data_IF_235676438041
#
_entry.id   IF_235676438041
#
_cell.length_a   1.000
_cell.length_b   1.000
_cell.length_c   1.000
_cell.angle_alpha   90.00
_cell.angle_beta   90.00
_cell.angle_gamma   90.00
#
_symmetry.space_group_name_H-M   'P 1'
#
loop_
_entity.id
_entity.type
_entity.pdbx_description
1 polymer ?
#
# COMPACT_ATOMS: atom_id res chain seq x y z
N UNK A 1 -0.05 2.22 14.83
CA UNK A 1 1.21 3.00 14.10
C UNK A 1 0.98 2.01 12.90
N UNK A 2 1.04 2.63 11.75
CA UNK A 2 1.18 1.90 10.13
C UNK A 2 2.42 2.73 9.66
N UNK A 3 3.50 1.70 9.36
CA UNK A 3 4.53 2.22 8.76
C UNK A 3 4.72 1.91 7.16
N UNK A 4 4.75 2.79 6.46
CA UNK A 4 4.81 2.93 5.16
C UNK A 4 6.24 3.42 4.21
N UNK A 5 6.31 2.75 3.02
CA UNK A 5 7.55 3.15 2.42
C UNK A 5 7.51 4.95 1.61
N UNK A 6 6.77 4.92 0.97
CA UNK A 6 6.86 6.14 -0.04
C UNK A 6 5.70 7.43 0.29
N UNK A 7 5.77 8.46 -0.38
CA UNK A 7 4.85 9.61 -0.18
C UNK A 7 3.40 8.82 -0.28
N UNK A 8 3.54 8.53 -1.82
CA UNK A 8 2.05 7.87 -2.33
C UNK A 8 1.84 6.75 -1.28
N UNK A 9 2.03 6.07 -0.66
CA UNK A 9 1.36 5.17 0.83
C UNK A 9 0.72 6.21 1.67
N UNK A 10 1.33 6.95 2.00
CA UNK A 10 0.58 8.19 2.76
C UNK A 10 -0.25 8.94 2.46
N UNK A 11 -0.73 9.57 1.27
CA UNK A 11 -1.43 10.05 0.06
C UNK A 11 -2.82 8.89 0.37
N UNK A 12 -2.26 7.62 0.08
CA UNK A 12 -3.78 6.37 -0.07
C UNK A 12 -3.94 5.88 1.36
N UNK A 13 -3.07 5.87 2.89
CA UNK A 13 -3.64 6.01 3.72
C UNK A 13 -4.80 7.24 4.17
N UNK A 14 -3.92 8.35 3.89
CA UNK A 14 -4.34 9.59 4.46
C UNK A 14 -6.08 9.33 4.05
N UNK A 15 -5.91 9.16 2.72
CA UNK A 15 -7.41 9.33 1.94
C UNK A 15 -8.32 8.11 2.04
N UNK A 16 -7.79 7.02 3.16
CA UNK A 16 -8.67 6.05 3.58
C UNK A 16 -9.14 6.36 4.89
N UNK A 17 -8.13 7.17 5.84
CA UNK A 17 -8.90 7.87 6.93
C UNK A 17 -7.78 7.45 8.02
N UNK A 18 -6.70 7.22 8.08
CA UNK A 18 -5.71 7.00 9.00
C UNK A 18 -5.34 8.18 9.39
N UNK A 19 -5.07 8.71 10.57
CA UNK A 19 -4.35 10.17 11.01
C UNK A 19 -3.11 9.95 10.35
N UNK A 20 -2.33 11.18 10.60
CA UNK A 20 -1.21 11.80 10.53
C UNK A 20 -0.17 11.25 11.25
N UNK A 21 -0.75 11.12 12.78
CA UNK A 21 -0.24 10.95 13.63
C UNK A 21 0.11 9.67 13.85
N UNK A 22 -0.33 8.21 13.44
CA UNK A 22 -0.25 7.40 13.22
C UNK A 22 -0.04 6.28 11.97
N UNK A 23 0.70 7.37 11.13
CA UNK A 23 1.55 6.91 10.18
C UNK A 23 3.29 7.39 10.30
N UNK A 24 4.14 6.13 9.84
CA UNK A 24 5.18 6.67 9.82
C UNK A 24 5.93 6.04 8.67
N UNK A 25 6.90 6.93 7.73
CA UNK A 25 7.22 7.07 6.14
C UNK A 25 8.60 6.51 6.68
N UNK A 26 9.47 5.24 6.26
CA UNK A 26 11.24 4.67 6.33
C UNK A 26 11.27 5.05 4.81
N UNK A 27 11.11 5.33 4.19
CA UNK A 27 11.58 5.18 2.42
C UNK A 27 12.05 4.47 1.50
N UNK A 28 11.55 3.07 2.07
CA UNK A 28 11.98 1.36 1.49
C UNK A 28 12.14 0.54 2.29
N UNK A 29 11.28 -0.55 1.57
CA UNK A 29 10.82 -1.76 2.32
C UNK A 29 12.20 -2.68 3.24
N UNK A 30 13.32 -3.00 2.96
CA UNK A 30 14.25 -3.05 4.41
C UNK A 30 14.10 -1.65 5.58
N UNK A 31 13.95 -0.24 5.62
CA UNK A 31 13.91 0.26 6.85
C UNK A 31 12.65 0.10 7.22
N UNK A 32 11.01 -0.28 6.94
CA UNK A 32 10.55 -0.68 7.32
C UNK A 32 10.28 -2.08 8.17
N UNK A 33 10.88 -3.06 7.49
CA UNK A 33 11.87 -4.33 7.62
C UNK A 33 12.54 -4.18 9.20
N UNK A 34 13.09 -3.40 9.64
CA UNK A 34 14.08 -2.84 10.38
C UNK A 34 13.16 -2.44 11.35
N UNK A 35 12.50 -1.67 10.94
CA UNK A 35 11.72 -0.84 12.24
C UNK A 35 10.93 -1.86 12.78
N UNK A 36 10.08 -3.14 12.00
CA UNK A 36 8.86 -3.63 12.75
C UNK A 36 9.83 -4.38 13.83
N UNK A 37 11.23 -4.84 13.44
CA UNK A 37 11.71 -5.69 14.66
C UNK A 37 12.40 -4.95 15.54
N UNK A 38 11.95 -3.66 15.69
CA UNK A 38 12.43 -2.97 16.74
C UNK A 38 10.79 -2.65 17.68
N UNK A 39 9.84 -3.04 17.05
CA UNK A 39 8.50 -2.44 17.90
C UNK A 39 7.73 -3.75 18.16
N UNK A 40 6.85 -3.57 18.51
CA UNK A 40 5.01 -3.99 18.86
C UNK A 40 4.11 -3.62 18.46
N UNK A 41 3.27 -4.61 17.76
CA UNK A 41 1.71 -4.40 17.84
C UNK A 41 1.74 -3.18 16.41
N UNK A 42 2.34 -3.27 15.75
CA UNK A 42 2.01 -2.29 14.39
C UNK A 42 1.76 -2.67 13.13
N UNK A 43 0.77 -2.31 12.01
CA UNK A 43 0.92 -2.40 10.26
C UNK A 43 1.71 -2.20 10.22
N UNK A 44 2.16 -2.10 9.04
CA UNK A 44 2.79 -2.17 7.47
C UNK A 44 2.58 -2.22 6.53
N UNK A 45 2.41 -1.75 5.23
CA UNK A 45 2.11 -1.80 4.26
C UNK A 45 3.29 -1.30 2.84
N UNK A 46 3.54 -2.73 2.31
CA UNK A 46 5.30 -2.04 1.84
C UNK A 46 4.37 -3.23 0.31
N UNK A 47 5.04 -2.43 -1.07
CA UNK A 47 5.61 -3.15 -2.19
C UNK A 47 6.17 -4.64 -2.14
N UNK A 48 5.47 -5.87 -2.72
CA UNK A 48 6.10 -6.53 -3.38
C UNK A 48 7.55 -6.68 -3.79
N UNK A 49 7.22 -5.74 -4.79
CA UNK A 49 8.17 -5.64 -6.08
C UNK A 49 9.24 -7.02 -6.18
N UNK A 50 8.46 -7.54 -6.72
CA UNK A 50 9.23 -8.90 -7.01
C UNK A 50 10.63 -8.79 -7.47
N UNK A 51 10.90 -8.12 -8.54
CA UNK A 51 12.34 -7.96 -8.83
C UNK A 51 13.54 -7.34 -7.98
N UNK A 52 12.88 -6.55 -7.04
CA UNK A 52 13.60 -6.56 -5.92
C UNK A 52 14.38 -7.19 -4.64
N UNK A 53 15.33 -7.21 -4.07
CA UNK A 53 15.77 -7.99 -3.21
C UNK A 53 14.83 -7.87 -1.76
N UNK A 54 14.85 -9.33 -1.45
CA UNK A 54 13.20 -9.13 -0.33
C UNK A 54 13.77 -9.35 0.88
N UNK A 55 14.37 -8.58 1.82
CA UNK A 55 14.41 -8.53 3.18
C UNK A 55 13.96 -10.15 3.75
N UNK A 56 15.26 -10.59 4.48
CA UNK A 56 15.13 -11.62 5.35
C UNK A 56 13.77 -11.42 6.62
N UNK A 57 13.64 -10.62 6.97
CA UNK A 57 12.34 -10.90 7.77
C UNK A 57 11.47 -11.17 7.23
N UNK A 58 10.49 -11.04 6.36
CA UNK A 58 9.21 -11.03 5.92
C UNK A 58 9.53 -12.83 5.38
N UNK A 59 10.97 -13.62 5.19
CA UNK A 59 10.95 -15.26 5.32
C UNK A 59 10.14 -15.93 6.91
N UNK A 60 10.12 -14.89 7.51
CA UNK A 60 10.08 -15.38 9.07
C UNK A 60 7.96 -14.95 9.46
N UNK A 61 7.40 -14.54 8.91
CA UNK A 61 6.01 -14.43 8.85
C UNK A 61 5.20 -15.44 8.09
N UNK A 62 4.37 -15.47 8.61
CA UNK A 62 3.01 -16.16 8.60
C UNK A 62 2.09 -15.60 7.98
N UNK A 63 1.35 -16.16 6.71
CA UNK A 63 0.79 -16.00 5.90
C UNK A 63 -0.78 -16.05 6.62
N UNK A 64 -1.53 -15.03 6.19
CA UNK A 64 -2.73 -14.53 7.32
C UNK A 64 -3.91 -14.77 5.86
N UNK A 65 -3.79 -14.34 4.48
CA UNK A 65 -4.59 -13.88 3.32
C UNK A 65 -4.19 -13.30 2.31
N UNK A 66 -4.69 -14.08 0.82
CA UNK A 66 -4.43 -13.99 0.05
C UNK A 66 -5.59 -12.86 -1.15
N UNK A 67 -6.10 -11.91 -1.01
CA UNK A 67 -6.98 -11.52 -2.12
C UNK A 67 -7.06 -10.28 -2.16
N UNK A 68 -7.60 -9.74 -3.50
CA UNK A 68 -7.27 -8.49 -4.03
C UNK A 68 -6.31 -8.04 -4.53
N UNK A 69 -4.89 -8.52 -4.93
CA UNK A 69 -3.80 -8.37 -4.85
C UNK A 69 -2.94 -7.93 -3.60
N UNK A 70 -3.48 -8.09 -2.53
CA UNK A 70 -2.85 -7.69 -1.01
C UNK A 70 -2.97 -8.92 -0.18
N UNK A 71 -1.39 -9.53 -0.21
CA UNK A 71 -0.96 -10.37 0.97
C UNK A 71 -0.76 -10.04 2.06
N UNK A 72 -1.29 -10.89 2.99
CA UNK A 72 -1.15 -10.27 4.60
C UNK A 72 -0.60 -11.08 5.19
N UNK A 73 0.24 -10.96 6.10
CA UNK A 73 1.21 -12.00 6.53
C UNK A 73 1.28 -11.18 8.38
N UNK A 74 1.29 -12.31 9.19
CA UNK A 74 1.86 -11.84 10.26
C UNK A 74 2.70 -12.50 11.08
N UNK A 75 3.82 -11.31 12.06
CA UNK A 75 4.11 -11.62 13.26
C UNK A 75 3.77 -11.86 14.61
N UNK A 76 3.31 -13.52 15.13
CA UNK A 76 3.01 -13.74 16.03
C UNK A 76 4.06 -13.20 17.10
N UNK A 77 5.38 -13.31 17.29
CA UNK A 77 6.22 -12.57 18.25
C UNK A 77 6.12 -10.93 18.91
N UNK A 78 5.43 -10.51 17.22
CA UNK A 78 5.58 -8.73 17.62
C UNK A 78 3.82 -8.44 17.45
N UNK A 79 3.23 -9.39 17.18
CA UNK A 79 1.53 -8.84 16.93
C UNK A 79 1.66 -7.65 15.55
N UNK A 80 2.43 -8.21 15.00
CA UNK A 80 2.74 -7.50 13.49
C UNK A 80 1.50 -8.13 12.44
N UNK A 81 0.95 -6.82 11.89
CA UNK A 81 0.40 -7.03 10.23
C UNK A 81 0.92 -6.47 9.03
N UNK A 82 1.45 -7.67 8.30
CA UNK A 82 2.34 -6.74 7.38
C UNK A 82 1.51 -7.41 5.86
N UNK A 83 1.06 -5.81 4.77
CA UNK A 83 -0.13 -6.11 3.96
C UNK A 83 1.42 -5.85 2.87
N UNK A 84 1.32 -6.68 2.48
CA UNK A 84 1.83 -6.94 0.62
C UNK A 84 1.50 -6.03 0.07
N UNK A 85 1.19 -5.01 -0.77
CA UNK A 85 0.97 -4.60 -2.10
C UNK A 85 1.58 -5.51 -3.37
N UNK A 86 1.00 -5.86 -4.27
CA UNK A 86 0.90 -6.92 -5.25
C UNK A 86 0.95 -6.29 -6.63
N UNK A 87 1.74 -6.21 -7.67
CA UNK A 87 3.44 -6.54 -7.23
C UNK A 87 3.73 -5.12 -6.73
N UNK A 88 3.19 -3.84 -7.40
CA UNK A 88 3.54 -2.77 -6.77
C UNK A 88 2.21 -1.55 -6.62
N UNK A 89 2.17 -0.62 -5.73
CA UNK A 89 0.85 0.37 -5.75
C UNK A 89 0.85 0.67 -6.48
N UNK A 90 1.28 1.21 -8.19
CA UNK A 90 0.80 1.25 -9.21
C UNK A 90 0.49 0.58 -9.94
N UNK A 91 1.20 -0.91 -10.07
CA UNK A 91 -0.05 -1.77 -10.76
C UNK A 91 -1.50 -2.12 -10.31
N UNK A 92 -0.87 -2.41 -8.87
CA UNK A 92 -2.36 -2.04 -7.79
C UNK A 92 -3.57 -1.68 -7.98
N UNK A 93 -2.99 0.24 -7.97
CA UNK A 93 -4.20 1.11 -8.27
C UNK A 93 -4.45 0.84 -9.37
N UNK A 94 -3.65 0.64 -10.66
CA UNK A 94 -4.49 0.28 -12.00
C UNK A 94 -5.76 -0.29 -12.15
N UNK A 95 -5.10 -1.90 -11.52
CA UNK A 95 -6.08 -2.73 -11.92
C UNK A 95 -7.27 -2.44 -10.66
N UNK A 96 -7.01 -2.04 -9.39
CA UNK A 96 -8.53 -1.46 -8.66
C UNK A 96 -9.52 -0.51 -9.44
N UNK A 97 -8.15 0.72 -10.14
CA UNK A 97 -9.32 1.58 -11.05
C UNK A 97 -10.00 0.90 -12.43
N UNK A 98 -10.00 -0.18 -12.76
CA UNK A 98 -10.39 -0.92 -13.55
C UNK A 98 -11.58 -1.71 -13.64
N UNK A 99 -11.19 -2.50 -12.47
CA UNK A 99 -12.13 -2.94 -11.87
C UNK A 99 -13.36 -2.39 -11.16
N UNK A 100 -13.40 -0.87 -10.72
CA UNK A 100 -14.19 0.13 -10.59
C UNK A 100 -14.93 0.93 -11.46
N UNK A 101 -14.29 0.35 -13.02
CA UNK A 101 -14.72 1.36 -14.30
C UNK A 101 -14.21 2.58 -14.12
N UNK A 102 -13.07 2.88 -13.01
CA UNK A 102 -12.72 4.67 -13.37
C UNK A 102 -10.91 4.58 -13.83
N UNK A 103 -11.28 5.49 -14.73
CA UNK A 103 -10.31 5.91 -15.87
C UNK A 103 -9.08 6.91 -15.31
N UNK A 104 -8.04 5.74 -15.11
CA UNK A 104 -6.61 6.74 -14.73
C UNK A 104 -6.10 8.08 -15.11
N UNK A 105 -6.43 7.96 -16.58
CA UNK A 105 -6.16 8.96 -17.35
C UNK A 105 -6.77 10.00 -17.05
N UNK A 106 -8.23 10.20 -16.65
CA UNK A 106 -8.74 11.04 -16.02
C UNK A 106 -8.15 12.02 -14.60
N UNK A 107 -7.22 11.74 -14.28
CA UNK A 107 -6.70 12.19 -12.87
C UNK A 107 -4.74 12.24 -13.67
N UNK A 108 -4.44 12.46 -15.10
CA UNK A 108 -3.23 12.60 -15.46
C UNK A 108 -2.28 11.51 -15.42
N UNK A 109 -2.83 10.65 -14.80
CA UNK A 109 -2.19 9.28 -14.77
C UNK A 109 -2.35 8.15 -16.28
N UNK A 110 -0.98 7.19 -16.47
CA UNK A 110 -0.92 6.17 -17.44
C UNK A 110 -1.53 4.49 -16.83
N UNK A 111 -2.34 4.19 -17.11
CA UNK A 111 -2.56 2.99 -17.25
C UNK A 111 -1.40 1.84 -17.44
N UNK A 112 -0.01 2.41 -17.51
CA UNK A 112 1.06 1.36 -17.50
C UNK A 112 1.82 1.97 -16.22
N UNK A 113 2.17 0.69 -15.57
CA UNK A 113 2.62 0.50 -13.90
C UNK A 113 4.32 1.69 -13.98
N UNK A 114 4.72 0.96 -15.72
CA UNK A 114 6.10 1.97 -15.24
C UNK A 114 6.30 3.77 -15.13
N UNK A 115 5.11 3.98 -16.55
CA UNK A 115 4.77 5.34 -16.60
C UNK A 115 4.23 5.88 -15.34
N UNK A 116 3.26 5.41 -14.92
CA UNK A 116 2.91 5.57 -13.54
C UNK A 116 3.60 5.72 -12.58
N UNK A 117 4.73 4.77 -12.05
CA UNK A 117 5.64 4.80 -10.87
C UNK A 117 6.50 6.25 -11.30
N UNK A 118 6.94 6.72 -12.47
CA UNK A 118 7.80 7.64 -12.27
C UNK A 118 6.69 8.98 -12.10
N UNK A 119 5.73 8.84 -12.42
CA UNK A 119 4.75 10.29 -12.36
C UNK A 119 4.54 10.16 -11.13
N UNK A 120 4.40 9.36 -10.37
CA UNK A 120 3.30 9.73 -9.24
C UNK A 120 3.62 10.64 -8.17
N UNK A 121 5.05 10.71 -7.61
CA UNK A 121 5.45 11.14 -6.63
C UNK A 121 5.47 13.20 -6.88
N UNK A 122 5.40 13.12 -8.19
CA UNK A 122 5.35 15.04 -8.88
C UNK A 122 3.81 14.90 -8.77
N UNK A 123 2.53 13.89 -8.26
CA UNK A 123 0.96 14.09 -9.02
C UNK A 123 0.73 13.98 -7.75
N UNK A 124 0.89 13.84 -6.23
CA UNK A 124 0.01 13.69 -5.27
C UNK A 124 -1.44 13.97 -4.93
N UNK A 125 -1.43 15.41 -5.20
CA UNK A 125 -2.77 15.83 -4.89
C UNK A 125 -3.91 15.06 -6.21
N UNK A 126 -3.16 14.66 -7.32
CA UNK A 126 -4.00 14.04 -8.04
C UNK A 126 -4.53 12.72 -7.85
N UNK A 127 -3.05 11.59 -7.05
CA UNK A 127 -3.36 10.33 -6.74
C UNK A 127 -4.69 10.50 -5.52
N UNK A 128 -4.99 11.57 -4.49
CA UNK A 128 -5.69 11.93 -3.88
C UNK A 128 -6.89 12.12 -4.94
N UNK A 129 -7.34 12.52 -5.77
CA UNK A 129 -8.64 12.79 -5.96
C UNK A 129 -8.90 11.37 -6.68
N UNK A 130 -8.42 10.26 -7.42
CA UNK A 130 -8.07 9.03 -7.87
C UNK A 130 -8.98 8.13 -6.42
N UNK A 131 -7.84 8.15 -5.48
CA UNK A 131 -8.48 7.49 -4.20
C UNK A 131 -10.03 7.99 -3.96
N UNK A 132 -10.14 9.03 -3.87
CA UNK A 132 -11.31 9.53 -3.14
C UNK A 132 -12.64 9.17 -4.34
N UNK A 133 -11.66 9.31 -5.96
CA UNK A 133 -12.99 8.91 -6.70
C UNK A 133 -13.38 7.07 -6.38
N UNK A 134 -12.31 6.28 -6.54
CA UNK A 134 -12.30 4.91 -6.15
C UNK A 134 -13.07 4.49 -4.73
N UNK A 135 -13.19 5.26 -3.79
CA UNK A 135 -14.36 5.01 -2.63
C UNK A 135 -15.49 5.60 -3.13
N UNK A 136 -15.99 6.12 -3.79
CA UNK A 136 -16.91 7.10 -4.16
C UNK A 136 -17.58 5.99 -4.72
N UNK A 137 -16.88 4.57 -5.82
CA UNK A 137 -17.61 3.51 -6.32
C UNK A 137 -17.83 2.45 -5.35
N UNK A 138 -17.18 2.47 -4.28
CA UNK A 138 -17.25 1.49 -2.91
C UNK A 138 -16.07 0.65 -3.68
N UNK A 139 -15.56 0.11 -4.02
CA UNK A 139 -14.45 -0.87 -4.76
C UNK A 139 -14.18 -1.35 -3.68
N UNK A 140 -14.56 -3.07 -3.60
CA UNK A 140 -13.88 -3.66 -3.00
C UNK A 140 -12.82 -3.99 -2.55
N UNK A 141 -11.28 -3.97 -3.41
CA UNK A 141 -10.30 -4.19 -3.20
C UNK A 141 -9.83 -2.81 -2.08
N UNK A 142 -10.08 -1.93 -2.71
CA UNK A 142 -9.68 -0.60 -1.20
C UNK A 142 -10.58 -0.77 -0.27
N UNK A 143 -11.60 -1.07 -0.62
CA UNK A 143 -12.47 -1.02 1.05
C UNK A 143 -11.78 -2.45 2.15
N UNK A 144 -11.38 -3.41 1.11
CA UNK A 144 -10.03 -4.24 1.95
C UNK A 144 -9.01 -3.98 2.13
N UNK A 145 -8.28 -3.23 1.71
CA UNK A 145 -7.23 -2.31 1.95
C UNK A 145 -7.45 -1.66 3.27
N UNK A 146 -8.43 -0.83 2.91
CA UNK A 146 -8.86 0.10 4.35
C UNK A 146 -9.12 -0.65 5.64
N UNK A 147 -9.67 -1.67 5.72
CA UNK A 147 -10.19 -2.62 6.84
C UNK A 147 -8.61 -3.30 7.34
N UNK A 148 -7.74 -3.45 6.23
CA UNK A 148 -6.24 -4.08 7.49
C UNK A 148 -5.21 -2.94 7.61
N UNK A 149 -5.26 -1.68 7.23
CA UNK A 149 -4.65 -0.60 7.91
C UNK A 149 -4.97 0.14 9.01
N UNK A 150 -6.55 -0.14 9.22
CA UNK A 150 -7.17 0.86 10.07
C UNK A 150 -6.58 0.38 11.79
#
# INVERSE_FOLDING_TARGET
MLLLECKPDEVLAHTLGVARRDCLHHNDKGRVCNALQKRQGCVAMIDEDPSSAQPPYLATLVIESDQHGLRVFRDPARQHRVVIVRPRLEEWLIATAQHAQVQVADFGFSERGNAMHRDINSKLPKLEELIEALLCTRSVRLLHLQRLIA
#
